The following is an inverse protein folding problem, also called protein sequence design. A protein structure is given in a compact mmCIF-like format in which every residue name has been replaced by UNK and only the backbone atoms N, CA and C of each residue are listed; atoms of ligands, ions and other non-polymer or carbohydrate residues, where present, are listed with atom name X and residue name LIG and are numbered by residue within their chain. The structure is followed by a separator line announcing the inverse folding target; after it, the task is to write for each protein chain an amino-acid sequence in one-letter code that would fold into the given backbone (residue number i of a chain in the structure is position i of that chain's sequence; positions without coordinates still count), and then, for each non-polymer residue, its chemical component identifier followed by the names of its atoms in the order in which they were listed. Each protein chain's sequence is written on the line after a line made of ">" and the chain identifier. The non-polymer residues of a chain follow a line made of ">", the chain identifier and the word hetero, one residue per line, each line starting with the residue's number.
data_IF_437630791548
#
_entry.id   IF_437630791548
#
_cell.length_a   1.000
_cell.length_b   1.000
_cell.length_c   1.000
_cell.angle_alpha   90.00
_cell.angle_beta   90.00
_cell.angle_gamma   90.00
#
_symmetry.space_group_name_H-M   'P 1'
#
loop_
_entity.id
_entity.type
_entity.pdbx_description
1 polymer ?
#
# COMPACT_ATOMS: atom_id res chain seq x y z
N UNK A 1 1.10 7.46 24.46
CA UNK A 1 1.67 7.47 23.20
C UNK A 1 2.23 6.34 22.75
N UNK A 2 2.21 6.62 21.39
CA UNK A 2 2.48 5.31 20.96
C UNK A 2 4.29 5.54 20.49
N UNK A 3 5.05 4.19 21.11
CA UNK A 3 6.08 4.36 21.21
C UNK A 3 6.69 3.98 19.55
N UNK A 4 7.81 4.67 18.78
CA UNK A 4 8.42 4.79 18.05
C UNK A 4 8.66 3.26 17.39
N UNK A 5 8.79 2.27 17.94
CA UNK A 5 8.96 1.04 17.88
C UNK A 5 7.84 0.28 17.56
N UNK A 6 7.04 0.47 17.38
CA UNK A 6 5.12 0.20 16.98
C UNK A 6 5.12 0.74 15.89
N UNK A 7 5.29 1.39 15.37
CA UNK A 7 5.04 1.62 13.81
C UNK A 7 5.30 1.10 13.04
N UNK A 8 6.38 0.60 12.48
CA UNK A 8 6.47 -0.75 11.24
C UNK A 8 5.62 -1.53 11.91
N UNK A 9 5.04 -2.19 12.63
CA UNK A 9 3.56 -2.75 12.79
C UNK A 9 2.49 -2.85 12.43
N UNK A 10 2.53 -1.23 12.77
CA UNK A 10 1.21 -0.35 12.51
C UNK A 10 0.96 -0.12 10.95
N UNK A 11 2.21 -0.03 10.10
CA UNK A 11 2.51 0.15 9.07
C UNK A 11 2.10 -1.13 7.93
N UNK A 12 2.60 -1.84 8.79
CA UNK A 12 2.42 -3.29 7.89
C UNK A 12 0.92 -3.72 8.48
N UNK A 13 -0.33 -3.46 9.18
CA UNK A 13 -1.29 -3.43 9.73
C UNK A 13 -2.45 -3.07 8.81
N UNK A 14 -1.99 -1.49 8.00
CA UNK A 14 -2.66 -0.80 7.33
C UNK A 14 -2.60 -1.25 6.08
N UNK A 15 -1.21 -1.49 6.05
CA UNK A 15 -1.41 -2.02 4.09
C UNK A 15 -1.57 -3.49 4.58
N UNK A 16 -1.86 -4.03 5.17
CA UNK A 16 -2.80 -5.73 4.89
C UNK A 16 -4.09 -5.26 4.53
N UNK A 17 -4.67 -4.29 5.89
CA UNK A 17 -5.96 -3.90 5.92
C UNK A 17 -6.51 -3.24 4.23
N UNK A 18 -5.67 -1.99 4.19
CA UNK A 18 -5.90 -1.78 2.42
C UNK A 18 -5.45 -2.82 1.20
N UNK A 19 -4.91 -3.65 1.58
CA UNK A 19 -4.97 -5.08 0.86
C UNK A 19 -5.96 -5.64 0.48
N UNK A 20 -6.75 -6.09 1.74
CA UNK A 20 -7.95 -6.86 2.05
C UNK A 20 -9.36 -5.57 1.34
N UNK A 21 -8.63 -4.73 1.51
CA UNK A 21 -10.21 -3.43 1.20
C UNK A 21 -10.52 -3.91 -0.30
N UNK A 22 -9.02 -3.26 -0.67
CA UNK A 22 -8.99 -3.60 -2.18
C UNK A 22 -9.36 -4.61 -2.99
N UNK A 23 -8.97 -5.96 -2.32
CA UNK A 23 -9.59 -6.99 -3.04
C UNK A 23 -11.06 -6.64 -2.87
N UNK A 24 -11.15 -6.47 -1.59
CA UNK A 24 -13.10 -6.72 -1.32
C UNK A 24 -13.76 -5.96 -2.14
N UNK A 25 -12.80 -4.74 -2.92
CA UNK A 25 -13.32 -4.03 -3.55
C UNK A 25 -13.43 -3.81 -5.13
N UNK A 26 -12.85 -4.77 -5.59
CA UNK A 26 -12.41 -5.58 -6.29
C UNK A 26 -13.81 -6.67 -7.05
N UNK A 27 -13.87 -7.23 -5.60
CA UNK A 27 -14.88 -8.34 -5.61
C UNK A 27 -16.26 -7.52 -5.94
N UNK A 28 -16.58 -6.66 -5.28
CA UNK A 28 -17.55 -6.15 -5.03
C UNK A 28 -18.09 -5.09 -6.58
N UNK A 29 -17.04 -4.74 -7.16
CA UNK A 29 -17.40 -4.01 -8.41
C UNK A 29 -17.79 -5.42 -9.61
N UNK A 30 -17.06 -6.49 -9.46
CA UNK A 30 -17.17 -7.61 -10.17
C UNK A 30 -18.54 -8.21 -10.11
N UNK A 31 -19.46 -7.92 -8.69
CA UNK A 31 -20.68 -8.29 -8.46
C UNK A 31 -21.74 -7.25 -8.93
N UNK A 32 -21.28 -6.49 -9.79
CA UNK A 32 -22.01 -4.94 -10.15
C UNK A 32 -22.49 -4.11 -8.57
N UNK A 33 -22.31 -4.52 -7.46
CA UNK A 33 -22.09 -3.80 -6.43
C UNK A 33 -21.65 -2.62 -5.81
N UNK A 34 -21.63 -1.37 -7.25
CA UNK A 34 -21.04 -0.55 -6.70
C UNK A 34 -20.97 0.81 -5.49
N UNK A 35 -22.10 0.49 -4.78
CA UNK A 35 -22.46 1.31 -3.59
C UNK A 35 -21.43 0.82 -2.84
N UNK A 36 -21.41 -0.49 -2.62
CA UNK A 36 -20.41 -1.37 -1.74
C UNK A 36 -18.73 -1.23 -2.35
N UNK A 37 -18.38 -1.02 -3.31
CA UNK A 37 -16.75 -0.95 -4.14
C UNK A 37 -16.83 0.27 -4.03
N UNK A 38 -17.54 1.61 -4.18
CA UNK A 38 -17.45 2.92 -3.45
C UNK A 38 -16.39 3.00 -2.34
N UNK A 39 -17.41 2.22 -1.31
CA UNK A 39 -17.55 2.48 0.02
C UNK A 39 -16.40 2.02 0.40
N UNK A 40 -15.77 0.81 -0.04
CA UNK A 40 -14.43 0.17 -0.14
C UNK A 40 -13.01 0.87 0.08
N UNK A 41 -13.27 1.20 -1.64
CA UNK A 41 -11.96 1.94 -2.29
C UNK A 41 -12.19 3.11 -1.53
N UNK A 42 -12.70 4.19 -1.02
CA UNK A 42 -12.53 4.88 -0.18
C UNK A 42 -12.21 5.06 1.75
N UNK A 43 -12.44 3.42 2.06
CA UNK A 43 -11.85 2.78 3.50
C UNK A 43 -10.26 2.56 2.56
N UNK A 44 -9.61 2.15 1.46
CA UNK A 44 -8.79 1.78 1.51
C UNK A 44 -8.02 2.90 0.91
N UNK A 45 -8.47 3.94 0.51
CA UNK A 45 -8.10 5.36 0.18
C UNK A 45 -7.59 6.18 2.19
N UNK A 46 -8.65 5.96 2.41
CA UNK A 46 -7.92 6.44 3.98
C UNK A 46 -7.22 5.53 4.70
N UNK A 47 -7.08 4.34 4.98
CA UNK A 47 -6.47 3.30 5.40
C UNK A 47 -4.49 3.55 4.81
N UNK A 48 -4.47 4.13 3.38
CA UNK A 48 -3.09 4.26 2.85
C UNK A 48 -2.62 5.88 2.89
N UNK A 49 -3.47 6.69 3.15
CA UNK A 49 -3.36 8.15 3.76
C UNK A 49 -3.00 7.86 5.33
N UNK A 50 -3.73 7.22 6.18
CA UNK A 50 -3.03 6.88 7.71
C UNK A 50 -1.72 5.75 7.63
N UNK A 51 -1.55 5.30 6.43
CA UNK A 51 -0.56 4.54 6.24
C UNK A 51 0.65 5.47 5.71
N UNK A 52 0.41 6.15 4.97
CA UNK A 52 1.57 7.36 4.23
C UNK A 52 1.92 8.31 5.76
N UNK A 53 1.21 8.81 6.35
CA UNK A 53 1.36 9.51 7.55
C UNK A 53 2.50 8.94 8.77
N UNK A 54 1.81 8.27 9.09
CA UNK A 54 2.36 6.91 9.70
C UNK A 54 3.85 6.43 9.34
N UNK A 55 4.18 6.32 8.31
CA UNK A 55 5.39 5.61 7.51
C UNK A 55 6.21 6.97 7.45
N UNK A 56 5.42 8.16 7.27
CA UNK A 56 6.82 9.11 7.20
C UNK A 56 6.82 9.70 8.72
N UNK A 57 5.97 9.35 9.58
CA UNK A 57 6.52 9.69 10.50
C UNK A 57 7.45 9.27 11.03
N UNK A 58 7.61 7.83 10.65
CA UNK A 58 8.75 6.87 11.35
C UNK A 58 9.66 6.97 10.52
N UNK A 59 9.60 7.30 9.51
CA UNK A 59 11.06 7.58 8.70
C UNK A 59 11.53 9.13 9.12
N UNK A 60 10.84 9.49 9.46
CA UNK A 60 11.81 10.83 10.09
C UNK A 60 12.32 10.73 11.26
N UNK A 61 11.76 10.26 12.28
CA UNK A 61 12.59 9.69 13.29
C UNK A 61 13.52 8.56 13.47
N UNK A 62 13.47 7.45 13.11
CA UNK A 62 14.50 6.51 12.68
C UNK A 62 15.26 6.34 11.45
N UNK A 63 14.80 7.16 10.58
CA UNK A 63 15.89 7.10 9.44
C UNK A 63 15.76 5.84 8.36
N UNK A 64 16.68 5.16 7.95
CA UNK A 64 16.57 4.22 7.34
C UNK A 64 17.00 2.20 8.37
N UNK A 65 16.62 1.52 7.92
CA UNK A 65 16.89 0.85 9.17
C UNK A 65 17.55 -0.53 7.47
N UNK A 66 18.84 -0.71 8.03
CA UNK A 66 19.57 -1.51 7.13
C UNK A 66 19.44 -3.19 7.14
N UNK A 67 18.86 -3.29 6.04
CA UNK A 67 18.53 -4.89 5.69
C UNK A 67 20.16 -5.91 5.45
N UNK A 68 20.16 -6.92 6.63
CA UNK A 68 21.00 -7.65 7.17
C UNK A 68 21.68 -9.10 6.63
N UNK A 69 19.88 -9.38 5.50
CA UNK A 69 20.05 -10.62 5.08
C UNK A 69 21.40 -11.06 3.94
N UNK A 70 21.71 -11.88 3.93
CA UNK A 70 23.20 -12.23 3.04
C UNK A 70 22.56 -13.54 1.99
N UNK A 71 23.17 -13.50 0.88
CA UNK A 71 23.16 -14.86 0.14
C UNK A 71 22.06 -14.07 -1.35
N UNK A 72 21.29 -14.97 -1.56
CA UNK A 72 20.10 -14.87 -2.53
C UNK A 72 19.20 -14.06 -2.32
N UNK A 73 18.60 -14.04 -0.93
CA UNK A 73 17.73 -13.28 -0.69
C UNK A 73 17.81 -11.58 -0.45
N UNK A 74 18.83 -11.40 -0.76
CA UNK A 74 19.45 -9.53 -0.41
C UNK A 74 18.71 -9.31 -1.86
N UNK A 75 19.42 -9.67 -3.81
CA UNK A 75 18.97 -9.32 -4.33
C UNK A 75 17.31 -8.97 -4.38
N UNK A 76 16.99 -10.03 -4.14
CA UNK A 76 15.96 -10.62 -4.47
C UNK A 76 14.53 -9.47 -3.19
N UNK A 77 15.03 -8.98 -2.14
CA UNK A 77 15.11 -8.09 -0.72
C UNK A 77 14.73 -6.54 -2.05
N UNK A 78 16.08 -5.99 -2.47
CA UNK A 78 16.54 -5.22 -3.31
C UNK A 78 15.61 -4.70 -3.99
N UNK A 79 15.23 -5.64 -4.69
CA UNK A 79 14.40 -5.97 -5.66
C UNK A 79 12.81 -5.37 -5.91
N UNK A 80 12.67 -6.04 -4.37
CA UNK A 80 11.12 -5.55 -4.08
C UNK A 80 10.92 -4.28 -3.25
N UNK A 81 11.58 -3.58 -2.77
CA UNK A 81 12.59 -2.81 -1.95
C UNK A 81 12.34 -2.26 -3.37
N UNK A 82 12.65 -1.66 -4.18
CA UNK A 82 13.00 -0.68 -4.88
C UNK A 82 12.00 -0.64 -5.73
N UNK A 83 10.96 -1.76 -6.73
CA UNK A 83 9.92 -1.32 -7.26
C UNK A 83 8.58 -1.26 -6.43
N UNK A 84 8.64 -1.83 -4.96
CA UNK A 84 7.94 -1.35 -3.80
C UNK A 84 7.56 0.21 -3.83
N UNK A 85 8.65 0.53 -3.37
CA UNK A 85 9.23 2.18 -3.50
C UNK A 85 8.81 3.15 -4.30
N UNK A 86 9.44 2.85 -5.95
CA UNK A 86 8.81 3.51 -7.01
C UNK A 86 7.87 3.58 -7.58
N UNK A 87 6.79 2.02 -7.10
CA UNK A 87 5.45 2.12 -7.43
C UNK A 87 4.69 2.75 -6.22
N UNK A 88 5.04 2.78 -5.26
CA UNK A 88 4.51 3.96 -3.99
C UNK A 88 4.43 5.09 -4.62
N UNK A 89 4.91 5.85 -4.82
CA UNK A 89 5.90 7.48 -5.07
C UNK A 89 3.74 7.60 -6.08
N UNK A 90 4.03 6.77 -7.09
CA UNK A 90 2.56 6.70 -7.77
C UNK A 90 1.14 6.93 -7.31
N UNK A 91 1.25 5.88 -6.52
CA UNK A 91 0.05 5.45 -5.97
C UNK A 91 -1.20 6.65 -5.79
N UNK A 92 -0.65 7.42 -4.88
CA UNK A 92 -1.35 8.52 -4.55
C UNK A 92 -1.87 9.36 -5.53
N UNK A 93 -1.32 9.83 -6.71
CA UNK A 93 -1.30 10.60 -7.30
C UNK A 93 -2.63 9.45 -8.87
N UNK A 94 -1.83 8.56 -8.58
CA UNK A 94 -3.11 7.43 -9.55
C UNK A 94 -4.43 7.24 -8.58
N UNK A 95 -4.66 7.13 -7.17
CA UNK A 95 -5.77 7.16 -6.57
C UNK A 95 -6.71 8.52 -6.55
N UNK A 96 -5.92 9.56 -6.59
CA UNK A 96 -6.59 10.89 -6.28
C UNK A 96 -6.91 10.89 -7.92
N UNK A 97 -6.68 10.96 -8.94
CA UNK A 97 -6.89 10.95 -10.09
C UNK A 97 -8.00 9.98 -10.46
N UNK A 98 -7.90 8.63 -9.96
CA UNK A 98 -9.08 7.72 -10.18
C UNK A 98 -10.54 7.82 -9.32
N UNK A 99 -10.03 8.56 -8.51
CA UNK A 99 -11.42 8.76 -7.49
C UNK A 99 -12.04 10.19 -7.60
N UNK A 100 -11.72 11.43 -8.51
CA UNK A 100 -11.76 12.35 -9.10
C UNK A 100 -12.47 11.99 -10.37
N UNK A 101 -11.87 10.94 -11.08
CA UNK A 101 -13.06 10.53 -11.90
C UNK A 101 -14.53 10.50 -11.88
N UNK A 102 -14.12 9.47 -10.90
CA UNK A 102 -15.63 8.93 -9.95
C UNK A 102 -16.38 9.76 -9.88
N UNK A 103 -16.11 11.00 -9.14
CA UNK A 103 -16.52 11.86 -8.31
C UNK A 103 -17.48 12.72 -9.74
N UNK A 104 -16.85 12.84 -10.70
CA UNK A 104 -16.97 13.52 -11.62
C UNK A 104 -18.27 13.00 -12.62
N UNK A 105 -18.47 11.46 -12.22
CA UNK A 105 -19.33 10.52 -13.09
C UNK A 105 -18.76 10.06 -14.23
N UNK A 106 -17.07 10.43 -14.64
CA UNK A 106 -16.84 10.09 -15.79
C UNK A 106 -16.15 8.20 -15.79
N UNK A 107 -17.11 7.33 -15.68
CA UNK A 107 -17.03 6.26 -15.80
C UNK A 107 -15.96 5.58 -16.86
N UNK A 108 -16.04 5.83 -17.80
CA UNK A 108 -15.51 5.40 -18.36
C UNK A 108 -13.82 5.44 -18.84
N UNK A 109 -13.57 6.45 -18.40
CA UNK A 109 -12.17 6.98 -18.42
C UNK A 109 -12.09 6.44 -16.59
N UNK A 110 -12.46 6.46 -15.76
CA UNK A 110 -12.38 6.07 -14.59
C UNK A 110 -12.00 4.57 -14.86
N UNK A 111 -12.50 3.78 -15.35
CA UNK A 111 -12.49 2.21 -15.74
C UNK A 111 -11.05 1.85 -16.50
N UNK A 112 -11.02 2.94 -17.26
CA UNK A 112 -9.69 3.01 -17.92
C UNK A 112 -8.48 2.61 -17.13
N UNK A 113 -8.28 4.14 -16.13
CA UNK A 113 -7.30 4.28 -15.32
C UNK A 113 -7.38 3.56 -14.30
N UNK A 114 -8.10 2.71 -13.41
CA UNK A 114 -8.82 2.20 -12.62
C UNK A 114 -8.07 0.39 -13.46
N UNK A 115 -7.78 -0.02 -14.39
CA UNK A 115 -7.45 -0.89 -14.86
C UNK A 115 -5.53 -1.21 -14.43
N UNK A 116 -4.79 -0.07 -14.16
CA UNK A 116 -3.61 0.45 -13.95
C UNK A 116 -3.12 0.91 -12.28
N UNK A 117 -4.21 1.73 -11.94
CA UNK A 117 -4.47 1.79 -10.76
C UNK A 117 -4.76 0.51 -9.39
N UNK A 118 -5.32 -0.26 -9.56
CA UNK A 118 -5.63 -1.28 -9.51
C UNK A 118 -4.85 -2.03 -8.85
N UNK A 119 -3.68 -3.08 -9.99
CA UNK A 119 -2.90 -3.49 -9.45
C UNK A 119 -1.56 -3.23 -9.11
N UNK A 120 -1.57 -1.59 -9.55
CA UNK A 120 0.12 -1.23 -8.80
C UNK A 120 -0.93 -0.94 -7.65
N UNK A 121 -1.74 -0.38 -6.83
CA UNK A 121 -2.10 -0.02 -5.60
C UNK A 121 -1.99 -0.95 -4.71
N UNK A 122 -2.26 -2.44 -5.36
CA UNK A 122 -2.61 -4.04 -4.75
C UNK A 122 -1.03 -4.30 -4.07
N UNK A 123 -0.19 -4.39 -5.33
CA UNK A 123 0.74 -4.50 -5.22
C UNK A 123 1.88 -3.89 -4.26
N UNK A 124 1.61 -2.72 -4.10
CA UNK A 124 2.46 -2.08 -3.11
C UNK A 124 1.43 -1.95 -1.77
N UNK A 125 0.61 -2.59 -1.56
CA UNK A 125 0.41 -2.92 -0.11
C UNK A 125 0.63 -4.27 -0.06
N UNK A 126 0.61 -4.98 -0.66
CA UNK A 126 1.18 -6.61 -0.37
C UNK A 126 2.79 -6.58 -0.19
N UNK A 127 3.56 -6.03 -0.80
CA UNK A 127 4.91 -5.70 -1.07
C UNK A 127 5.06 -4.93 0.41
N UNK A 128 4.86 -4.01 0.93
CA UNK A 128 4.57 -3.21 2.07
C UNK A 128 4.60 -4.21 3.19
N UNK A 129 4.13 -5.49 3.71
CA UNK A 129 3.99 -6.39 4.24
C UNK A 129 5.20 -6.84 4.06
N UNK A 130 5.40 -7.79 2.57
CA UNK A 130 6.47 -8.21 2.57
C UNK A 130 7.83 -7.72 3.53
N UNK A 131 7.92 -6.65 2.87
CA UNK A 131 9.49 -5.77 3.11
C UNK A 131 9.27 -5.39 4.99
N UNK A 132 8.09 -5.33 5.42
CA UNK A 132 8.31 -5.54 6.85
C UNK A 132 8.56 -6.95 7.52
N UNK A 133 8.28 -7.83 6.94
CA UNK A 133 8.43 -9.22 7.46
C UNK A 133 9.50 -9.61 7.20
N UNK A 134 10.12 -9.32 5.85
CA UNK A 134 11.86 -9.91 5.88
C UNK A 134 12.77 -9.11 6.45
N UNK A 135 12.14 -7.47 7.03
CA UNK A 135 12.97 -6.54 7.42
C UNK A 135 12.93 -6.35 9.02
N UNK A 136 12.36 -6.65 9.62
CA UNK A 136 12.07 -7.15 11.27
C UNK A 136 11.02 -7.98 12.06
N UNK A 137 11.14 -9.21 11.19
CA UNK A 137 10.27 -10.64 11.34
C UNK A 137 11.37 -11.84 10.76
N UNK A 138 11.75 -11.91 9.99
CA UNK A 138 12.72 -13.10 9.25
C UNK A 138 14.68 -12.88 9.59
N UNK A 139 14.41 -11.31 9.26
CA UNK A 139 15.72 -10.77 9.20
C UNK A 139 16.03 -9.85 10.11
N UNK A 140 15.71 -9.29 11.22
CA UNK A 140 15.42 -8.36 12.25
C UNK A 140 17.08 -7.90 12.32
N UNK A 141 17.55 -6.44 12.34
CA UNK A 141 18.64 -6.25 12.70
C UNK A 141 18.64 -6.43 14.29
N UNK A 142 20.53 -7.22 14.77
CA UNK A 142 20.43 -7.05 16.22
C UNK A 142 20.66 -5.59 17.01
#
# INVERSE_FOLDING_TARGET
>A
MLSVSRLPTLNAALNALAAILLIAGYLEIRALRVRRHRALMLAAFAVSILFLVSYLVYHYHVGSVRFTGQGWIRPVYFAVLISHTLLAAAVPVLAVLTLRLAWRGEFARHRRLARWTFPIWLYVSVTGVVVYLLLYQIYPAP
#
